data_IF_809439803630
#
_entry.id   IF_809439803630
#
_cell.length_a   1.000
_cell.length_b   1.000
_cell.length_c   1.000
_cell.angle_alpha   90.00
_cell.angle_beta   90.00
_cell.angle_gamma   90.00
#
_symmetry.space_group_name_H-M   'P 1'
#
loop_
_entity.id
_entity.type
_entity.pdbx_description
1 polymer ?
#
# COMPACT_ATOMS: atom_id res chain seq x y z
N UNK A 1 -4.28 -11.28 1.32
CA UNK A 1 -3.01 -11.11 1.37
C UNK A 1 -2.92 -10.05 -0.01
N UNK A 2 -1.89 -9.08 -0.01
CA UNK A 2 -1.95 -8.00 -0.58
C UNK A 2 -1.02 -8.09 -1.54
N UNK A 3 -0.48 -7.68 -2.50
CA UNK A 3 0.85 -7.62 -2.86
C UNK A 3 1.07 -6.29 -4.17
N UNK A 4 1.87 -5.01 -3.90
CA UNK A 4 2.27 -4.18 -4.46
C UNK A 4 3.71 -4.34 -4.87
N UNK A 5 4.16 -3.65 -6.22
CA UNK A 5 5.21 -3.72 -7.21
C UNK A 5 5.21 -2.41 -7.39
N UNK A 6 6.63 -1.42 -6.72
CA UNK A 6 6.98 -0.46 -7.01
C UNK A 6 8.08 -0.91 -8.43
N UNK A 7 8.23 0.02 -9.51
CA UNK A 7 9.17 -0.35 -10.16
C UNK A 7 10.31 0.82 -10.55
N UNK A 8 11.36 0.47 -9.91
CA UNK A 8 12.75 1.37 -9.80
C UNK A 8 12.86 2.44 -9.63
N UNK A 9 12.22 3.38 -8.79
CA UNK A 9 12.29 4.80 -7.96
C UNK A 9 12.57 4.67 -6.94
N UNK A 10 13.86 4.85 -6.66
CA UNK A 10 15.03 5.20 -5.45
C UNK A 10 14.02 5.27 -4.50
N UNK A 11 13.73 4.38 -3.26
CA UNK A 11 13.06 4.86 -1.92
C UNK A 11 11.63 5.47 -1.69
N UNK A 12 11.16 5.54 -2.96
CA UNK A 12 9.61 6.34 -2.97
C UNK A 12 8.58 5.86 -1.65
N UNK A 13 8.80 6.19 -0.76
CA UNK A 13 8.55 6.05 0.36
C UNK A 13 6.82 5.98 0.75
N UNK A 14 6.57 5.25 1.01
CA UNK A 14 4.63 5.47 0.67
C UNK A 14 4.05 4.26 2.18
N UNK A 15 2.41 4.60 2.26
CA UNK A 15 1.94 3.43 3.08
C UNK A 15 1.06 3.16 2.34
N UNK A 16 0.47 2.07 2.87
CA UNK A 16 -0.42 1.66 1.86
C UNK A 16 -1.41 1.49 3.40
N UNK A 17 -2.77 2.06 2.81
CA UNK A 17 -4.00 2.56 3.32
C UNK A 17 -5.03 1.45 3.46
N UNK A 18 -5.79 0.88 4.45
CA UNK A 18 -7.00 0.25 3.96
C UNK A 18 -8.45 1.68 4.62
N UNK A 19 -9.48 0.99 3.52
CA UNK A 19 -10.56 1.66 4.07
C UNK A 19 -11.62 0.94 5.12
N UNK A 20 -11.52 1.61 5.84
CA UNK A 20 -12.51 0.09 7.17
C UNK A 20 -12.92 0.90 7.86
N UNK A 21 -14.56 0.70 7.56
CA UNK A 21 -15.96 1.54 8.17
C UNK A 21 -15.16 3.09 7.58
N UNK A 22 -15.25 3.15 6.39
CA UNK A 22 -15.53 4.52 5.87
C UNK A 22 -13.82 5.36 6.21
N UNK A 23 -12.89 5.35 6.92
CA UNK A 23 -11.99 5.98 7.39
C UNK A 23 -10.51 4.81 6.95
N UNK A 24 -9.50 6.32 6.34
CA UNK A 24 -8.11 5.23 5.74
C UNK A 24 -7.37 4.96 6.96
N UNK A 25 -7.19 4.13 7.29
CA UNK A 25 -6.03 3.38 8.31
C UNK A 25 -4.92 3.12 7.28
N UNK A 26 -3.88 3.13 7.76
CA UNK A 26 -2.65 2.58 7.54
C UNK A 26 -2.42 1.40 8.09
N UNK A 27 -1.57 0.37 6.99
CA UNK A 27 -1.48 -1.14 6.87
C UNK A 27 0.53 -1.64 7.20
N UNK A 28 0.57 -0.47 6.44
CA UNK A 28 1.98 -0.51 6.59
C UNK A 28 3.20 0.11 5.20
N UNK A 29 4.37 0.20 5.41
CA UNK A 29 5.31 1.14 4.43
C UNK A 29 4.92 -0.32 2.94
N UNK A 30 5.44 0.39 1.79
CA UNK A 30 5.92 0.43 0.62
C UNK A 30 7.66 0.93 0.71
N UNK A 31 8.63 -0.97 1.08
CA UNK A 31 9.65 -0.48 1.18
C UNK A 31 9.96 -1.53 -0.03
N UNK A 32 11.01 -1.37 -0.74
CA UNK A 32 11.64 -2.05 -1.88
C UNK A 32 10.80 -1.96 -3.16
N UNK A 33 11.58 -3.12 -4.27
CA UNK A 33 10.71 -3.27 -5.42
C UNK A 33 9.61 -4.04 -5.26
N UNK A 34 9.40 -4.61 -3.90
CA UNK A 34 8.10 -5.66 -3.56
C UNK A 34 7.76 -5.86 -1.99
N UNK A 35 6.29 -5.38 -2.11
CA UNK A 35 6.18 -5.28 -0.35
C UNK A 35 4.73 -6.09 -0.17
N UNK A 36 4.86 -7.13 0.54
CA UNK A 36 3.97 -8.16 1.34
C UNK A 36 2.97 -7.37 2.29
N UNK A 37 2.40 -6.89 2.42
CA UNK A 37 1.26 -6.48 3.45
C UNK A 37 0.14 -7.61 4.32
N UNK A 38 -0.11 -7.41 5.27
CA UNK A 38 -0.79 -8.34 6.13
C UNK A 38 -2.24 -7.75 6.72
N UNK A 39 -3.52 -7.79 6.30
CA UNK A 39 -4.17 -6.82 7.40
C UNK A 39 -4.29 -8.22 8.46
N UNK A 40 -5.27 -7.88 9.82
CA UNK A 40 -5.02 -8.43 10.90
C UNK A 40 -6.30 -9.06 10.40
N UNK A 41 -6.37 -10.48 10.82
CA UNK A 41 -7.78 -11.84 10.74
C UNK A 41 -8.78 -10.62 10.90
N UNK A 42 -10.37 -11.12 10.15
CA UNK A 42 -11.20 -10.70 10.13
C UNK A 42 -11.42 -9.03 9.82
N UNK A 43 -10.21 -8.54 9.07
CA UNK A 43 -10.12 -7.22 8.88
C UNK A 43 -11.28 -7.20 7.31
N UNK A 44 -12.35 -6.51 7.21
CA UNK A 44 -12.94 -6.05 6.05
C UNK A 44 -13.06 -4.64 5.62
N UNK A 45 -12.44 -4.22 4.54
CA UNK A 45 -12.01 -3.38 3.95
C UNK A 45 -12.95 -3.10 2.41
N UNK A 46 -13.11 -1.75 2.03
CA UNK A 46 -14.53 -1.73 1.14
C UNK A 46 -12.64 -1.15 0.09
N UNK A 47 -11.95 -0.29 0.40
CA UNK A 47 -10.88 -0.12 -0.28
C UNK A 47 -9.24 0.24 0.40
N UNK A 48 -8.38 -0.32 -0.82
CA UNK A 48 -7.04 -0.51 -0.60
C UNK A 48 -6.66 1.03 -1.25
N UNK A 49 -5.46 1.76 -0.79
CA UNK A 49 -4.76 2.58 -1.52
C UNK A 49 -3.45 2.78 -0.95
N UNK A 50 -2.27 2.98 -2.07
CA UNK A 50 -1.32 4.01 -1.63
C UNK A 50 -1.65 5.17 -1.19
N UNK A 51 -0.40 5.74 -0.23
CA UNK A 51 -0.47 7.07 0.26
C UNK A 51 1.07 7.26 0.30
N UNK A 52 1.54 8.37 -0.85
CA UNK A 52 2.95 8.73 -0.97
C UNK A 52 3.10 9.88 0.30
N UNK A 53 4.68 10.00 0.57
CA UNK A 53 4.97 10.31 1.75
C UNK A 53 5.21 11.92 1.01
N UNK A 54 4.94 13.22 1.50
CA UNK A 54 5.02 14.28 0.77
C UNK A 54 6.01 14.52 0.59
N UNK A 55 6.26 15.26 -0.74
CA UNK A 55 7.54 15.42 -1.07
C UNK A 55 8.38 14.30 -2.06
N UNK A 56 7.40 13.05 -2.12
CA UNK A 56 8.40 12.02 -2.74
C UNK A 56 7.10 11.89 -4.18
N UNK A 57 8.11 11.36 -5.08
CA UNK A 57 7.27 10.89 -6.06
C UNK A 57 6.28 10.34 -6.57
N UNK A 58 5.50 10.49 -7.26
CA UNK A 58 4.19 9.10 -7.28
C UNK A 58 5.04 7.41 -7.65
N UNK A 59 5.04 6.88 -6.92
CA UNK A 59 5.91 5.17 -7.53
C UNK A 59 5.05 4.86 -8.34
N UNK A 60 5.55 4.49 -9.15
CA UNK A 60 4.58 3.61 -10.56
C UNK A 60 4.78 2.31 -9.58
N UNK A 61 3.09 2.16 -9.57
CA UNK A 61 2.76 0.69 -9.13
C UNK A 61 2.08 -0.02 -10.36
N UNK A 62 3.11 -1.04 -10.49
CA UNK A 62 2.13 -2.40 -11.84
C UNK A 62 1.51 -3.27 -11.52
N UNK A 63 1.11 -3.47 -10.10
CA UNK A 63 0.16 -4.44 -9.53
C UNK A 63 -0.30 -4.28 -8.15
N UNK A 64 -1.46 -4.33 -8.48
CA UNK A 64 -2.34 -4.58 -6.89
C UNK A 64 -3.20 -5.85 -6.56
N UNK A 65 -2.43 -7.09 -5.98
CA UNK A 65 -3.26 -8.33 -5.61
C UNK A 65 -3.70 -7.91 -4.53
N UNK A 66 -5.15 -7.60 -4.17
CA UNK A 66 -5.95 -8.92 -3.02
C UNK A 66 -6.88 -9.86 -3.27
N UNK A 67 -6.05 -10.73 -1.81
CA UNK A 67 -6.93 -12.12 -2.17
C UNK A 67 -7.27 -12.71 -0.34
#
# INVERSE_FOLDING_TARGET
MTVLHPDDATASKAQVQLRINGAWQPLGPLDGSVATLRAPAGTSADAVRPAWDDGSPAPVVSEVIVK
#
